data_IF_520266813607
#
_entry.id   IF_520266813607
#
_cell.length_a   1.000
_cell.length_b   1.000
_cell.length_c   1.000
_cell.angle_alpha   90.00
_cell.angle_beta   90.00
_cell.angle_gamma   90.00
#
_symmetry.space_group_name_H-M   'P 1'
#
loop_
_entity.id
_entity.type
_entity.pdbx_description
1 polymer ?
#
# COMPACT_ATOMS: atom_id res chain seq x y z
N UNK A 1 -45.12 -6.30 1.67
CA UNK A 1 -43.27 -6.87 2.19
C UNK A 1 -42.84 -5.90 1.21
N UNK A 2 -42.15 -4.37 2.16
CA UNK A 2 -41.34 -3.59 1.32
C UNK A 2 -39.85 -4.09 1.36
N UNK A 3 -39.39 -4.42 -0.20
CA UNK A 3 -37.76 -4.74 -0.15
C UNK A 3 -37.25 -3.26 0.54
N UNK A 4 -36.26 -3.78 1.96
CA UNK A 4 -35.37 -2.80 2.01
C UNK A 4 -34.42 -2.50 1.31
N UNK A 5 -34.09 -1.49 0.89
CA UNK A 5 -32.67 -1.01 -0.15
C UNK A 5 -31.90 -0.95 0.37
N UNK A 6 -30.54 -1.74 -0.17
CA UNK A 6 -29.45 -2.40 0.12
C UNK A 6 -28.33 -1.18 0.06
N UNK A 7 -28.36 -0.15 -0.15
CA UNK A 7 -27.74 1.20 -0.52
C UNK A 7 -28.05 1.88 0.98
N UNK A 8 -28.23 1.70 2.43
CA UNK A 8 -28.27 2.36 3.25
C UNK A 8 -27.18 1.70 4.37
N UNK A 9 -26.51 0.76 4.11
CA UNK A 9 -25.59 0.51 4.95
C UNK A 9 -23.89 0.74 4.62
N UNK A 10 -23.31 1.81 5.73
CA UNK A 10 -21.83 1.89 5.88
C UNK A 10 -21.46 3.39 5.34
N UNK A 11 -21.88 4.48 5.71
CA UNK A 11 -21.53 5.44 5.70
C UNK A 11 -21.05 6.53 7.22
N UNK A 12 -20.87 5.39 8.31
CA UNK A 12 -20.64 6.34 9.32
C UNK A 12 -19.79 5.82 10.71
N UNK A 13 -18.77 4.93 10.49
CA UNK A 13 -18.57 4.09 11.63
C UNK A 13 -16.92 3.73 11.29
N UNK A 14 -16.11 4.56 9.67
CA UNK A 14 -14.42 4.26 9.86
C UNK A 14 -14.05 5.09 10.68
N UNK A 15 -13.15 4.63 11.30
CA UNK A 15 -12.16 5.44 12.80
C UNK A 15 -11.53 6.58 11.80
N UNK A 16 -11.62 7.92 12.56
CA UNK A 16 -11.31 9.10 11.74
C UNK A 16 -9.37 9.11 11.00
N UNK A 17 -8.50 8.32 11.79
CA UNK A 17 -7.33 8.11 11.13
C UNK A 17 -7.33 7.38 9.66
N UNK A 18 -8.01 6.28 9.96
CA UNK A 18 -8.10 5.70 8.50
C UNK A 18 -9.13 5.93 7.43
N UNK A 19 -9.81 7.09 7.74
CA UNK A 19 -10.58 8.43 6.45
C UNK A 19 -9.24 9.20 6.36
N UNK A 20 -8.44 9.76 6.91
CA UNK A 20 -7.47 10.49 6.08
C UNK A 20 -6.43 9.89 5.52
N UNK A 21 -6.17 8.36 5.95
CA UNK A 21 -5.46 7.87 5.66
C UNK A 21 -5.79 7.26 3.98
N UNK A 22 -6.96 7.42 4.06
CA UNK A 22 -7.88 6.83 2.59
C UNK A 22 -7.58 7.92 1.41
N UNK A 23 -8.20 9.14 2.16
CA UNK A 23 -7.34 10.69 1.47
C UNK A 23 -6.26 10.60 1.14
N UNK A 24 -5.40 10.18 2.05
CA UNK A 24 -3.74 10.38 1.33
C UNK A 24 -3.63 9.42 0.35
N UNK A 25 -4.39 8.32 0.64
CA UNK A 25 -3.95 7.43 -0.71
C UNK A 25 -4.52 7.64 -2.18
N UNK A 26 -5.62 8.35 -1.62
CA UNK A 26 -6.22 8.47 -3.09
C UNK A 26 -5.53 9.74 -3.78
N UNK A 27 -5.07 10.49 -2.58
CA UNK A 27 -4.11 11.97 -3.80
C UNK A 27 -3.12 11.36 -4.36
N UNK A 28 -2.18 10.60 -3.86
CA UNK A 28 -1.01 10.16 -4.04
C UNK A 28 -1.30 9.17 -5.99
N UNK A 29 -3.11 8.22 -5.35
CA UNK A 29 -3.36 7.26 -6.59
C UNK A 29 -3.46 8.24 -7.80
N UNK A 30 -3.86 9.10 -7.49
CA UNK A 30 -4.50 10.64 -8.38
C UNK A 30 -3.10 10.72 -9.36
N UNK A 31 -1.68 11.09 -8.19
CA UNK A 31 -0.96 11.66 -9.42
C UNK A 31 0.19 10.24 -10.02
N UNK A 32 -0.08 9.00 -9.20
CA UNK A 32 0.16 7.92 -9.87
C UNK A 32 -0.72 7.97 -11.40
N UNK A 33 -1.87 7.94 -11.33
CA UNK A 33 -2.36 7.68 -13.03
C UNK A 33 -2.57 8.71 -13.82
N UNK A 34 -2.33 9.86 -13.54
CA UNK A 34 -1.81 11.26 -14.41
C UNK A 34 -0.85 10.82 -15.09
N UNK A 35 0.55 10.47 -14.08
CA UNK A 35 1.96 10.26 -14.87
C UNK A 35 1.87 8.69 -15.82
N UNK A 36 0.96 8.11 -15.08
CA UNK A 36 0.85 6.49 -16.20
C UNK A 36 0.06 6.89 -17.67
N UNK A 37 -0.15 7.98 -17.41
CA UNK A 37 -0.87 7.84 -18.97
C UNK A 37 0.51 8.63 -19.96
N UNK A 38 1.36 9.07 -19.86
CA UNK A 38 2.90 8.92 -20.21
C UNK A 38 4.26 8.90 -19.50
N UNK A 39 4.10 7.30 -19.24
CA UNK A 39 4.82 6.79 -18.50
C UNK A 39 6.70 7.14 -19.31
N UNK A 40 6.80 7.03 -20.48
CA UNK A 40 8.03 7.46 -20.99
C UNK A 40 8.47 8.89 -20.48
N UNK A 41 7.92 9.70 -20.41
CA UNK A 41 8.22 11.02 -20.08
C UNK A 41 8.70 11.17 -18.13
N UNK A 42 8.38 9.86 -18.19
CA UNK A 42 9.01 10.46 -16.18
C UNK A 42 10.17 10.23 -15.73
N UNK A 43 10.74 10.81 -15.17
CA UNK A 43 12.35 10.65 -14.62
C UNK A 43 12.62 9.55 -13.87
N UNK A 44 13.26 8.74 -14.03
CA UNK A 44 13.61 7.51 -13.53
C UNK A 44 14.96 7.67 -12.81
N UNK A 45 15.14 7.75 -11.55
CA UNK A 45 16.94 7.20 -10.79
C UNK A 45 16.55 6.01 -10.26
N UNK A 46 18.16 5.27 -10.16
CA UNK A 46 18.18 4.24 -10.00
C UNK A 46 18.82 4.42 -8.30
N UNK A 47 18.55 3.76 -7.67
CA UNK A 47 18.69 3.63 -5.75
C UNK A 47 20.12 2.56 -6.03
N UNK A 48 20.01 1.77 -5.94
CA UNK A 48 20.79 0.75 -6.52
C UNK A 48 20.27 -0.45 -7.75
N UNK A 49 21.41 -1.57 -8.01
CA UNK A 49 20.95 -2.32 -8.85
C UNK A 49 19.69 -3.04 -8.49
N UNK A 50 18.69 -2.89 -9.94
CA UNK A 50 17.27 -2.93 -10.09
C UNK A 50 16.31 -2.92 -9.16
N UNK A 51 16.88 -1.70 -8.51
CA UNK A 51 15.81 -1.16 -7.56
C UNK A 51 15.88 0.57 -7.81
N UNK A 52 14.45 1.35 -8.52
CA UNK A 52 13.99 2.16 -9.19
C UNK A 52 13.25 3.34 -8.29
N UNK A 53 13.96 4.45 -8.29
CA UNK A 53 12.65 5.42 -8.18
C UNK A 53 12.62 6.73 -9.00
N UNK A 54 11.34 7.25 -8.83
CA UNK A 54 10.86 8.01 -9.71
C UNK A 54 10.31 9.32 -9.27
N UNK A 55 10.39 10.61 -10.34
CA UNK A 55 9.67 12.02 -9.39
C UNK A 55 8.57 11.38 -8.94
N UNK A 56 7.39 10.38 -9.51
CA UNK A 56 5.75 9.90 -9.14
C UNK A 56 6.04 9.70 -7.72
N UNK A 57 6.69 8.66 -7.21
CA UNK A 57 7.23 8.09 -5.73
C UNK A 57 7.43 9.50 -5.03
N UNK A 58 8.14 10.33 -5.40
CA UNK A 58 8.73 11.25 -4.70
C UNK A 58 7.25 12.30 -4.57
N UNK A 59 6.33 12.93 -5.33
CA UNK A 59 5.41 13.11 -5.42
C UNK A 59 4.19 12.80 -4.73
N UNK A 60 4.44 11.36 -4.84
CA UNK A 60 2.98 10.83 -4.07
C UNK A 60 3.16 10.66 -2.77
N UNK A 61 4.57 10.45 -2.28
CA UNK A 61 4.72 10.33 -0.74
C UNK A 61 4.58 11.82 -0.44
N UNK A 62 4.86 13.02 -0.99
CA UNK A 62 4.83 14.28 -0.46
C UNK A 62 3.42 14.70 -0.29
N UNK A 63 2.55 14.10 -1.14
CA UNK A 63 1.31 14.68 -1.14
C UNK A 63 0.55 13.53 0.24
N UNK A 64 1.05 12.14 0.40
CA UNK A 64 0.23 11.78 1.34
C UNK A 64 0.79 12.23 2.78
N UNK A 65 2.09 12.52 2.96
CA UNK A 65 2.62 12.92 4.29
C UNK A 65 1.83 14.63 4.36
N UNK A 66 1.79 15.48 3.12
CA UNK A 66 0.82 16.86 4.08
C UNK A 66 -0.34 16.83 4.07
N UNK A 67 -1.03 15.48 3.26
CA UNK A 67 -2.53 15.07 3.85
C UNK A 67 -2.26 14.57 5.80
N UNK A 68 -1.83 13.57 6.11
CA UNK A 68 -1.52 13.11 7.31
C UNK A 68 -1.34 14.32 8.25
N UNK A 69 0.76 15.20 8.29
CA UNK A 69 0.57 15.96 8.92
C UNK A 69 -0.10 17.01 9.10
N UNK A 70 -1.44 17.46 8.10
CA UNK A 70 -2.07 18.52 8.24
C UNK A 70 -3.57 17.77 9.27
N UNK A 71 -3.33 16.68 9.24
CA UNK A 71 -4.91 16.09 9.81
C UNK A 71 -4.25 15.95 11.49
N UNK A 72 -2.80 15.60 11.38
CA UNK A 72 -1.92 15.15 12.65
C UNK A 72 -0.78 14.96 12.74
N UNK A 73 -0.46 16.50 13.17
CA UNK A 73 1.02 17.72 13.21
C UNK A 73 1.98 16.96 14.16
N UNK A 74 1.17 15.78 15.35
CA UNK A 74 2.08 15.72 16.25
C UNK A 74 2.29 13.74 16.28
N UNK A 75 1.73 13.55 14.87
CA UNK A 75 2.09 11.88 14.27
C UNK A 75 3.64 12.41 14.14
N UNK A 76 4.62 10.54 14.01
CA UNK A 76 5.83 10.34 13.26
C UNK A 76 5.48 9.91 12.13
N UNK A 77 6.38 9.99 11.05
CA UNK A 77 6.39 9.36 9.76
C UNK A 77 7.60 8.68 9.71
N UNK A 78 7.23 7.39 8.75
CA UNK A 78 8.38 6.38 8.09
C UNK A 78 8.20 6.31 7.14
N UNK A 79 8.64 7.07 5.75
CA UNK A 79 8.53 6.74 4.60
C UNK A 79 9.33 5.68 3.93
N UNK A 80 9.28 5.65 2.97
CA UNK A 80 10.13 4.36 1.92
C UNK A 80 11.37 5.57 1.45
N UNK A 81 10.96 6.96 0.74
CA UNK A 81 12.05 8.16 0.06
C UNK A 81 12.48 8.36 0.98
N UNK A 82 11.92 9.40 1.89
CA UNK A 82 12.57 10.05 3.13
C UNK A 82 13.08 9.63 4.38
N UNK A 83 12.42 8.18 4.61
CA UNK A 83 12.51 7.93 5.42
C UNK A 83 12.02 8.48 6.96
N UNK A 84 12.40 8.88 7.79
CA UNK A 84 12.18 9.50 9.14
C UNK A 84 12.40 11.15 9.67
N UNK A 85 12.57 11.85 8.03
CA UNK A 85 12.72 13.02 8.12
C UNK A 85 11.63 14.01 8.53
N UNK A 86 10.17 13.59 8.39
CA UNK A 86 9.12 14.43 8.65
C UNK A 86 8.24 13.84 9.80
N UNK A 87 7.36 14.69 10.05
CA UNK A 87 6.57 14.92 11.58
C UNK A 87 7.79 14.55 12.72
N UNK A 88 6.93 14.05 13.52
CA UNK A 88 7.47 14.10 15.58
C UNK A 88 8.39 12.70 15.41
N UNK A 89 9.26 13.18 16.02
CA UNK A 89 10.21 12.08 16.57
C UNK A 89 9.68 10.86 17.38
N UNK A 90 9.54 11.58 18.38
CA UNK A 90 8.76 10.91 19.70
C UNK A 90 7.44 10.46 19.72
N UNK A 91 6.64 10.42 18.77
CA UNK A 91 5.37 10.47 18.65
C UNK A 91 4.76 8.81 18.32
N UNK A 92 4.21 8.44 19.88
CA UNK A 92 3.29 6.94 20.06
C UNK A 92 2.56 6.33 18.73
N UNK A 93 2.13 7.12 17.89
CA UNK A 93 1.62 6.95 16.43
C UNK A 93 3.09 7.17 15.64
N UNK A 94 3.16 6.18 15.06
CA UNK A 94 3.63 6.21 13.30
C UNK A 94 2.87 5.92 12.48
N UNK A 95 2.96 7.00 10.89
CA UNK A 95 2.70 6.46 9.65
C UNK A 95 3.87 6.22 8.82
N UNK A 96 3.31 4.61 8.14
CA UNK A 96 4.45 3.76 7.49
C UNK A 96 4.05 3.93 6.10
N UNK A 97 4.44 4.25 4.97
CA UNK A 97 4.36 4.79 4.03
C UNK A 97 5.29 4.26 2.67
N UNK A 98 4.69 3.71 2.10
CA UNK A 98 5.02 3.21 0.79
C UNK A 98 4.61 4.05 -0.18
N UNK A 99 4.56 4.86 -0.71
CA UNK A 99 3.83 6.12 -2.30
C UNK A 99 4.17 5.19 -3.47
N UNK A 100 4.55 4.30 -3.70
CA UNK A 100 4.34 3.51 -4.87
C UNK A 100 4.87 2.07 -4.78
N UNK A 101 4.41 1.40 -4.12
CA UNK A 101 4.90 -0.30 -4.07
C UNK A 101 4.66 -0.59 -5.66
N UNK A 102 5.88 -1.41 -6.66
CA UNK A 102 6.06 -2.28 -7.54
C UNK A 102 6.39 -1.05 -8.81
N UNK A 103 7.27 -0.08 -8.27
CA UNK A 103 7.81 1.59 -9.28
C UNK A 103 8.45 0.50 -10.48
N UNK A 104 9.14 -0.55 -10.20
CA UNK A 104 9.68 -1.38 -11.40
C UNK A 104 8.19 -1.73 -12.34
N UNK A 105 7.12 -1.99 -12.01
CA UNK A 105 5.83 -2.21 -12.83
C UNK A 105 5.54 -1.19 -13.57
N UNK A 106 5.63 -0.18 -12.46
CA UNK A 106 5.16 1.57 -12.59
C UNK A 106 5.61 1.82 -14.22
N UNK A 107 7.20 2.03 -14.02
CA UNK A 107 7.65 2.41 -14.71
C UNK A 107 7.88 1.53 -16.45
N UNK A 108 7.46 0.69 -16.11
CA UNK A 108 7.36 -0.35 -17.38
C UNK A 108 6.08 -0.77 -18.19
N UNK A 109 5.08 0.20 -17.57
CA UNK A 109 3.74 0.04 -17.96
C UNK A 109 2.48 -0.54 -17.52
N UNK A 110 3.08 -1.70 -16.66
CA UNK A 110 2.42 -2.48 -16.08
C UNK A 110 1.62 -2.69 -14.82
N UNK A 111 0.46 -2.33 -15.09
CA UNK A 111 -0.37 -1.90 -13.59
C UNK A 111 -0.80 -3.11 -13.12
N UNK A 112 0.62 -3.24 -12.42
CA UNK A 112 0.25 -4.08 -10.81
C UNK A 112 1.11 -3.28 -9.89
N UNK A 113 0.83 -2.52 -9.01
CA UNK A 113 1.72 -1.43 -8.12
C UNK A 113 0.11 -0.61 -7.51
N UNK A 114 0.82 -0.55 -5.96
CA UNK A 114 -0.11 0.35 -5.17
C UNK A 114 0.31 1.60 -4.30
N UNK A 115 -0.73 2.24 -3.41
CA UNK A 115 -0.46 3.17 -2.77
C UNK A 115 0.16 2.30 -1.03
N UNK A 116 0.34 2.13 -0.30
CA UNK A 116 0.44 1.19 0.93
C UNK A 116 0.79 2.61 2.37
N UNK A 117 -0.23 2.67 2.84
CA UNK A 117 -0.43 3.41 4.07
C UNK A 117 -0.77 2.48 5.66
N UNK A 118 0.28 2.87 6.67
CA UNK A 118 -0.18 2.09 7.79
C UNK A 118 -0.06 2.92 9.16
N UNK A 119 -0.79 2.82 10.00
CA UNK A 119 -0.82 4.09 11.40
C UNK A 119 -0.38 2.37 12.40
N UNK A 120 1.19 2.88 12.84
CA UNK A 120 1.54 2.25 14.01
C UNK A 120 0.67 2.98 15.24
N UNK A 121 0.42 2.87 16.45
CA UNK A 121 0.31 2.82 17.60
C UNK A 121 1.26 1.93 18.22
N UNK A 122 2.30 2.89 19.16
CA UNK A 122 3.31 2.08 20.19
C UNK A 122 3.75 1.14 18.99
N UNK A 123 4.11 1.02 17.77
CA UNK A 123 4.84 -0.27 17.07
C UNK A 123 3.97 -1.23 16.94
N UNK A 124 2.76 -1.31 17.30
CA UNK A 124 2.25 -2.33 16.14
C UNK A 124 0.57 -1.51 15.12
N UNK A 125 0.93 -2.15 14.67
CA UNK A 125 -0.25 -1.60 13.33
C UNK A 125 -1.90 -1.57 13.94
N UNK A 126 -2.42 -0.08 13.61
CA UNK A 126 -3.46 -0.53 14.58
C UNK A 126 -4.69 -0.22 12.72
N UNK A 127 -4.05 0.44 12.09
CA UNK A 127 -5.11 0.66 10.76
C UNK A 127 -4.03 0.37 9.55
N UNK A 128 -4.55 0.21 8.10
CA UNK A 128 -4.07 0.02 6.90
C UNK A 128 -4.84 0.14 5.75
N UNK A 129 -4.60 0.63 4.64
CA UNK A 129 -4.56 1.06 3.39
C UNK A 129 -3.89 0.48 2.81
N UNK A 130 -4.49 -0.01 1.60
CA UNK A 130 -4.06 -0.12 0.20
C UNK A 130 -4.50 0.09 -1.03
N UNK A 131 -3.85 1.02 -1.88
CA UNK A 131 -5.07 1.36 -2.52
C UNK A 131 -4.17 0.79 -3.87
N UNK A 132 -4.75 0.55 -5.07
CA UNK A 132 -4.67 0.09 -6.37
C UNK A 132 -5.22 1.22 -7.45
N UNK A 133 -4.26 1.97 -7.81
CA UNK A 133 -5.19 3.08 -8.42
C UNK A 133 -5.32 3.14 -9.50
N UNK A 134 -4.64 1.89 -10.52
CA UNK A 134 -4.97 1.48 -11.46
C UNK A 134 -6.66 0.93 -11.91
N UNK A 135 -6.89 0.07 -11.00
CA UNK A 135 -8.46 -1.00 -10.64
C UNK A 135 -9.02 0.16 -9.80
N UNK A 136 -8.32 1.35 -9.27
CA UNK A 136 -9.68 1.48 -8.48
C UNK A 136 -10.00 1.03 -7.11
N UNK A 137 -9.09 -0.16 -6.77
CA UNK A 137 -9.38 -1.26 -5.48
C UNK A 137 -8.96 -0.36 -4.70
N UNK A 138 -9.40 -0.24 -3.28
CA UNK A 138 -9.44 0.28 -1.84
C UNK A 138 -9.06 -1.01 -0.88
N UNK A 139 -8.39 -1.17 -0.64
CA UNK A 139 -7.99 -2.33 0.35
C UNK A 139 -8.00 -1.51 2.10
N UNK A 140 -8.73 -1.72 3.09
CA UNK A 140 -8.76 -0.83 4.36
C UNK A 140 -8.60 -2.28 5.16
N UNK A 141 -8.03 -1.66 6.73
CA UNK A 141 -8.04 -2.61 7.77
C UNK A 141 -8.21 -1.96 8.74
N UNK A 142 -9.08 -2.21 9.91
CA UNK A 142 -8.80 -1.88 11.41
C UNK A 142 -8.73 -2.80 12.38
N UNK A 143 -7.29 -2.91 12.87
CA UNK A 143 -7.44 -4.07 14.15
C UNK A 143 -8.47 -4.40 14.87
N UNK A 144 -8.80 -5.95 15.14
CA UNK A 144 -10.17 -5.97 15.51
C UNK A 144 -11.45 -5.85 14.22
N UNK A 145 -11.58 -5.09 13.79
CA UNK A 145 -12.11 -5.09 12.86
C UNK A 145 -12.49 -5.61 11.53
N UNK A 146 -11.33 -6.60 11.38
CA UNK A 146 -11.06 -7.19 9.99
C UNK A 146 -10.68 -6.20 8.94
N UNK A 147 -10.93 -6.49 7.44
CA UNK A 147 -10.83 -6.39 6.60
C UNK A 147 -11.62 -6.05 4.82
N UNK A 148 -11.07 -4.83 4.57
CA UNK A 148 -12.45 -4.99 3.52
C UNK A 148 -11.84 -4.65 2.22
N UNK A 149 -12.27 -4.87 1.03
CA UNK A 149 -11.79 -4.41 -0.13
C UNK A 149 -13.44 -3.66 -0.71
N UNK A 150 -12.94 -2.38 -1.14
CA UNK A 150 -14.31 -1.33 -2.02
C UNK A 150 -15.05 -1.38 -1.11
N UNK A 151 -15.41 -1.57 0.53
CA UNK A 151 -16.37 -1.61 1.97
C UNK A 151 -16.83 -2.68 1.62
N UNK A 152 -16.62 -3.88 1.25
CA UNK A 152 -16.63 -5.19 1.51
C UNK A 152 -16.08 -6.25 1.99
N UNK A 153 -16.17 -6.66 3.11
CA UNK A 153 -15.81 -7.31 3.98
C UNK A 153 -15.01 -8.83 3.17
N UNK A 154 -13.57 -8.58 3.52
CA UNK A 154 -12.92 -9.33 3.15
C UNK A 154 -12.27 -10.80 3.95
N UNK A 155 -12.12 -12.22 3.77
CA UNK A 155 -11.58 -12.98 4.95
C UNK A 155 -10.30 -13.82 3.56
N UNK A 156 -9.46 -14.44 4.47
CA UNK A 156 -8.58 -15.59 3.78
C UNK A 156 -9.43 -16.36 3.71
N UNK A 157 -8.93 -17.30 2.33
CA UNK A 157 -9.53 -18.89 2.15
C UNK A 157 -9.92 -19.76 2.88
N UNK A 158 -11.03 -20.21 3.16
CA UNK A 158 -10.85 -21.39 3.61
C UNK A 158 -10.19 -23.31 3.26
N UNK A 159 -9.28 -22.83 1.92
CA UNK A 159 -8.67 -23.72 1.88
C UNK A 159 -7.24 -23.97 3.07
N UNK A 160 -7.33 -25.36 3.14
CA UNK A 160 -6.26 -25.86 4.10
C UNK A 160 -5.39 -26.75 3.54
N UNK A 161 -5.34 -27.02 2.22
CA UNK A 161 -3.97 -27.85 1.64
C UNK A 161 -3.51 -26.99 0.44
N UNK A 162 -2.30 -27.44 0.52
CA UNK A 162 -1.36 -26.77 -0.41
C UNK A 162 -1.82 -26.92 -1.68
N UNK A 163 -2.57 -27.99 -2.57
CA UNK A 163 -2.55 -28.16 -4.11
C UNK A 163 -4.02 -27.49 -4.12
N UNK A 164 -4.90 -27.24 -3.53
CA UNK A 164 -5.99 -26.11 -3.52
C UNK A 164 -5.63 -24.55 -3.50
N UNK A 165 -4.39 -24.41 -3.30
CA UNK A 165 -4.37 -22.70 -2.99
C UNK A 165 -3.91 -22.10 -4.23
N UNK A 166 -3.89 -21.01 -4.59
CA UNK A 166 -3.37 -20.31 -5.60
C UNK A 166 -2.36 -19.67 -4.79
N UNK A 167 -1.08 -19.73 -5.62
CA UNK A 167 -0.03 -18.87 -5.10
C UNK A 167 0.99 -18.01 -5.43
N UNK A 168 0.96 -16.50 -5.00
CA UNK A 168 1.99 -15.65 -5.67
C UNK A 168 3.20 -15.61 -5.30
N UNK A 169 4.02 -15.19 -6.32
CA UNK A 169 5.75 -15.72 -5.10
C UNK A 169 6.49 -13.91 -6.31
N UNK A 170 7.07 -13.31 -5.60
CA UNK A 170 8.25 -12.68 -6.50
C UNK A 170 9.50 -13.00 -6.18
N UNK A 171 10.47 -12.75 -7.21
CA UNK A 171 12.04 -13.44 -7.67
C UNK A 171 12.97 -12.46 -7.01
N UNK A 172 13.72 -13.03 -5.48
CA UNK A 172 14.75 -12.36 -5.38
C UNK A 172 15.42 -11.63 -6.22
N UNK A 173 16.36 -10.16 -6.08
CA UNK A 173 16.12 -9.30 -7.26
C UNK A 173 17.35 -8.96 -6.69
N UNK A 174 17.40 -8.53 -5.48
CA UNK A 174 18.77 -7.83 -4.63
C UNK A 174 20.07 -8.63 -4.96
N UNK A 175 21.42 -7.58 -4.75
CA UNK A 175 22.61 -8.18 -4.82
C UNK A 175 22.65 -8.75 -2.97
N UNK A 176 22.89 -10.24 -3.15
CA UNK A 176 23.02 -11.01 -1.35
C UNK A 176 21.60 -11.61 -1.15
N UNK A 177 20.83 -11.85 -1.97
CA UNK A 177 19.24 -12.49 -1.92
C UNK A 177 20.16 -13.88 -1.98
N UNK A 178 19.57 -14.96 -1.50
CA UNK A 178 19.92 -16.49 -1.72
C UNK A 178 18.41 -16.85 -2.53
N UNK A 179 18.76 -16.58 -3.58
CA UNK A 179 18.29 -17.27 -5.11
C UNK A 179 18.36 -19.17 -5.11
N UNK A 180 19.50 -19.39 -4.67
CA UNK A 180 19.81 -21.00 -4.71
C UNK A 180 18.43 -21.32 -3.67
N UNK A 181 18.33 -20.75 -2.38
CA UNK A 181 17.51 -21.22 -1.09
C UNK A 181 15.68 -21.05 -1.89
N UNK A 182 16.19 -20.15 -2.37
CA UNK A 182 14.65 -19.40 -2.63
C UNK A 182 14.21 -20.46 -4.37
N UNK A 183 14.63 -21.23 -5.01
CA UNK A 183 14.45 -22.16 -5.84
C UNK A 183 14.03 -23.11 -5.56
N UNK A 184 14.90 -23.80 -4.31
CA UNK A 184 14.55 -24.99 -3.84
C UNK A 184 13.50 -24.78 -3.02
N UNK A 185 12.81 -23.96 -2.57
CA UNK A 185 11.81 -23.64 -1.46
C UNK A 185 10.84 -23.77 -2.72
N UNK A 186 10.72 -23.02 -3.73
CA UNK A 186 9.73 -22.91 -5.04
C UNK A 186 9.72 -24.34 -5.30
N UNK A 187 10.59 -25.42 -5.55
CA UNK A 187 10.72 -26.53 -5.81
C UNK A 187 9.58 -27.46 -5.00
N UNK A 188 9.78 -27.34 -3.92
CA UNK A 188 9.01 -28.14 -2.33
C UNK A 188 7.51 -27.57 -2.70
N UNK A 189 7.59 -26.28 -2.79
CA UNK A 189 6.16 -25.95 -3.28
C UNK A 189 5.42 -26.12 -4.23
N UNK A 190 5.53 -26.44 -5.21
CA UNK A 190 5.27 -27.43 -6.17
C UNK A 190 5.07 -28.50 -6.86
N UNK A 191 5.72 -29.41 -5.98
CA UNK A 191 5.42 -30.90 -5.48
C UNK A 191 4.10 -31.50 -4.87
#
# INVERSE_FOLDING_TARGET
MLARNPAQFMSSNLHPMLNVAIKAARAAGAIINRAALDVESVRISQKQINDFVTEVDHASEQAIIETLLTAYPGHGILAEESGSQHGAKDSDFVWIIDPLDGTTNFIHGFPVYCVSIALAFKGKIEQAVVYDPSRNDLFTATKGRGAFLNERRIRVSKRTQLKECLISTGFPFRPGDNFKNYLAMMGDVMQ
#
